data_IF_245457015366
#
_entry.id   IF_245457015366
#
_cell.length_a   1.000
_cell.length_b   1.000
_cell.length_c   1.000
_cell.angle_alpha   90.00
_cell.angle_beta   90.00
_cell.angle_gamma   90.00
#
_symmetry.space_group_name_H-M   'P 1'
#
loop_
_entity.id
_entity.type
_entity.pdbx_description
1 polymer ?
#
# COMPACT_ATOMS: atom_id res chain seq x y z
N UNK A 1 15.53 -16.91 7.37
CA UNK A 1 14.90 -15.70 7.10
C UNK A 1 15.63 -14.80 6.21
N UNK A 2 14.69 -14.06 5.16
CA UNK A 2 14.55 -12.92 4.37
C UNK A 2 15.89 -11.91 5.45
N UNK A 3 16.38 -10.98 4.82
CA UNK A 3 17.04 -9.60 5.73
C UNK A 3 16.03 -8.81 5.61
N UNK A 4 14.64 -8.34 4.56
CA UNK A 4 13.83 -7.64 4.63
C UNK A 4 12.89 -8.23 4.10
N UNK A 5 11.52 -7.76 4.25
CA UNK A 5 10.31 -8.15 3.70
C UNK A 5 9.42 -6.76 3.71
N UNK A 6 8.87 -7.00 2.97
CA UNK A 6 7.98 -5.28 2.22
C UNK A 6 6.38 -5.38 2.43
N UNK A 7 6.01 -4.52 3.18
CA UNK A 7 4.76 -3.97 3.21
C UNK A 7 4.30 -2.72 2.84
N UNK A 8 3.02 -2.60 1.73
CA UNK A 8 2.35 -1.61 1.35
C UNK A 8 1.11 -1.56 2.28
N UNK A 9 0.30 -0.72 1.30
CA UNK A 9 -1.24 -0.28 0.73
C UNK A 9 -1.61 -0.61 -0.10
N UNK A 10 -3.35 -0.83 -0.31
CA UNK A 10 -3.91 -1.69 -0.99
C UNK A 10 -3.96 -0.10 -2.24
N UNK A 11 -3.43 1.00 -2.32
CA UNK A 11 -3.46 1.88 -3.72
C UNK A 11 -2.09 1.96 -4.54
N UNK A 12 -1.39 0.68 -4.35
CA UNK A 12 -0.06 0.16 -4.69
C UNK A 12 -0.92 -0.10 -6.31
N UNK A 13 -1.80 -0.37 -6.19
CA UNK A 13 -2.74 -1.02 -7.86
C UNK A 13 -1.61 -2.17 -8.25
N UNK A 14 -1.11 -3.00 -7.81
CA UNK A 14 -0.44 -4.27 -8.13
C UNK A 14 -1.27 -5.57 -8.40
N UNK A 15 -1.63 -6.44 -9.64
CA UNK A 15 -1.69 -7.45 -9.88
C UNK A 15 -1.48 -8.35 -8.69
N UNK A 16 -2.48 -9.09 -8.48
CA UNK A 16 -2.03 -10.39 -7.53
C UNK A 16 -1.11 -11.29 -7.84
N UNK A 17 -0.59 -11.54 -9.29
CA UNK A 17 0.81 -13.24 -9.80
C UNK A 17 1.42 -11.49 -8.90
N UNK A 18 2.16 -10.36 -9.21
CA UNK A 18 2.79 -9.81 -8.72
C UNK A 18 2.97 -9.57 -7.09
N UNK A 19 2.15 -9.71 -6.56
CA UNK A 19 2.10 -9.27 -4.67
C UNK A 19 2.86 -11.11 -4.77
N UNK A 20 2.12 -11.91 -5.18
CA UNK A 20 2.54 -13.57 -4.59
C UNK A 20 4.09 -13.33 -5.10
N UNK A 21 4.19 -13.16 -6.06
CA UNK A 21 5.76 -13.56 -7.04
C UNK A 21 6.73 -12.88 -5.65
N UNK A 22 6.43 -11.64 -5.53
CA UNK A 22 7.66 -10.88 -4.61
C UNK A 22 7.38 -11.10 -3.59
N UNK A 23 5.94 -11.69 -2.99
CA UNK A 23 5.63 -12.08 -1.50
C UNK A 23 5.99 -10.77 -0.43
N UNK A 24 4.84 -9.56 -1.36
CA UNK A 24 4.46 -8.64 -0.56
C UNK A 24 3.37 -8.28 0.24
N UNK A 25 3.77 -8.07 1.40
CA UNK A 25 2.55 -7.81 2.33
C UNK A 25 1.49 -6.11 1.99
N UNK A 26 0.19 -6.53 1.96
CA UNK A 26 -0.85 -5.26 1.87
C UNK A 26 -1.78 -5.41 3.06
N UNK A 27 -1.66 -4.01 3.34
CA UNK A 27 -2.64 -3.99 3.97
C UNK A 27 -4.14 -2.89 3.01
N UNK A 28 -4.93 -3.20 3.48
CA UNK A 28 -5.98 -3.25 2.41
C UNK A 28 -6.71 -1.92 2.45
N UNK A 29 -6.80 -1.06 1.40
CA UNK A 29 -7.38 0.31 1.72
C UNK A 29 -8.73 -0.36 2.16
N UNK A 30 -10.10 0.45 2.45
CA UNK A 30 -11.67 0.43 2.46
C UNK A 30 -12.25 1.62 1.06
N UNK A 31 -13.35 0.98 0.52
CA UNK A 31 -14.10 1.91 -0.12
C UNK A 31 -15.30 1.49 0.50
N UNK A 32 -15.70 2.69 0.90
CA UNK A 32 -16.97 2.45 1.71
C UNK A 32 -18.60 3.11 1.19
N UNK A 33 -19.57 2.25 0.93
CA UNK A 33 -20.72 2.85 0.07
C UNK A 33 -21.97 2.60 1.15
N UNK A 34 -22.59 4.05 1.97
CA UNK A 34 -23.32 3.77 3.00
C UNK A 34 -22.68 3.23 3.94
N UNK A 35 -23.34 1.94 4.55
CA UNK A 35 -23.00 1.05 5.30
C UNK A 35 -21.94 0.08 5.41
N UNK A 36 -21.61 -0.27 3.89
CA UNK A 36 -21.02 -1.35 3.59
C UNK A 36 -19.75 -1.09 3.38
N UNK A 37 -18.42 -1.45 3.77
CA UNK A 37 -16.65 -1.69 3.47
C UNK A 37 -16.45 -2.32 2.68
N UNK A 38 -15.58 -2.38 1.69
CA UNK A 38 -15.03 -3.14 0.77
C UNK A 38 -13.53 -3.27 0.86
N UNK A 39 -13.09 -4.27 0.48
CA UNK A 39 -11.48 -3.80 1.00
C UNK A 39 -10.46 -3.68 -0.54
N UNK A 40 -9.79 -2.92 -0.63
CA UNK A 40 -8.88 -3.04 -1.88
C UNK A 40 -7.14 -3.92 -1.54
N UNK A 41 -6.73 -4.30 -2.39
CA UNK A 41 -5.39 -4.43 -2.06
C UNK A 41 -4.91 -4.49 -3.40
N UNK A 42 -4.49 -3.73 -4.04
CA UNK A 42 -4.07 -3.41 -5.22
C UNK A 42 -4.71 -3.49 -6.36
N UNK A 43 -4.78 -4.09 -7.09
CA UNK A 43 -5.97 -4.37 -8.07
C UNK A 43 -7.02 -5.26 -7.89
N UNK A 44 -6.93 -5.80 -6.81
CA UNK A 44 -7.81 -7.11 -6.43
C UNK A 44 -8.74 -6.53 -5.03
N UNK A 45 -9.68 -7.00 -5.09
CA UNK A 45 -10.84 -6.52 -3.52
C UNK A 45 -11.74 -7.28 -3.40
N UNK A 46 -12.32 -7.04 -2.76
CA UNK A 46 -14.06 -7.47 -1.94
C UNK A 46 -14.87 -6.67 -2.97
N UNK A 47 -14.70 -5.70 -4.08
CA UNK A 47 -15.23 -5.27 -4.94
C UNK A 47 -14.76 -5.28 -6.13
N UNK A 48 -15.66 -5.56 -7.33
CA UNK A 48 -14.50 -5.61 -9.02
C UNK A 48 -14.93 -4.09 -9.07
N UNK A 49 -13.94 -4.04 -10.32
CA UNK A 49 -13.78 -2.80 -10.80
C UNK A 49 -15.15 -2.37 -11.56
N UNK A 50 -16.12 -3.28 -11.93
CA UNK A 50 -17.20 -3.60 -13.05
C UNK A 50 -18.25 -2.97 -11.86
N UNK A 51 -18.81 -3.54 -10.94
CA UNK A 51 -19.07 -3.38 -9.92
C UNK A 51 -18.80 -1.90 -8.97
N UNK A 52 -17.52 -1.63 -8.92
CA UNK A 52 -17.59 -0.30 -8.68
C UNK A 52 -17.95 0.60 -8.79
N UNK A 53 -17.77 0.92 -10.44
CA UNK A 53 -18.17 1.55 -11.79
C UNK A 53 -19.80 1.81 -11.63
N UNK A 54 -20.30 0.70 -11.58
CA UNK A 54 -22.08 0.25 -11.54
C UNK A 54 -22.80 0.66 -10.67
N UNK A 55 -22.13 1.24 -9.55
CA UNK A 55 -22.51 1.28 -7.95
C UNK A 55 -22.69 2.58 -8.33
N UNK A 56 -21.19 3.21 -8.32
CA UNK A 56 -21.22 4.70 -8.60
C UNK A 56 -22.00 5.42 -9.76
N UNK A 57 -22.82 4.61 -11.08
CA UNK A 57 -23.50 5.51 -11.32
C UNK A 57 -25.72 5.38 -10.67
N UNK A 58 -25.72 4.15 -10.10
CA UNK A 58 -26.94 3.83 -9.52
C UNK A 58 -26.89 4.26 -8.00
N UNK A 59 -25.71 4.75 -7.03
CA UNK A 59 -26.02 5.18 -6.12
C UNK A 59 -26.11 7.04 -5.86
N UNK A 60 -27.39 7.14 -5.02
CA UNK A 60 -27.40 8.47 -4.78
C UNK A 60 -26.18 9.36 -4.15
N UNK A 61 -25.36 8.53 -2.89
CA UNK A 61 -24.15 8.79 -2.31
C UNK A 61 -23.19 8.35 -3.32
N UNK A 62 -22.21 9.27 -2.99
CA UNK A 62 -20.73 9.05 -3.77
C UNK A 62 -20.22 8.30 -2.28
N UNK A 63 -19.04 6.92 -2.93
CA UNK A 63 -18.54 6.57 -1.60
C UNK A 63 -17.56 7.09 -1.29
N UNK A 64 -17.16 6.64 -0.17
CA UNK A 64 -16.06 7.69 0.77
C UNK A 64 -15.03 6.54 0.95
N UNK A 65 -13.50 6.92 1.03
CA UNK A 65 -12.18 6.19 0.83
C UNK A 65 -12.23 6.05 2.48
N UNK A 66 -11.37 4.71 3.26
CA UNK A 66 -10.99 4.82 4.41
C UNK A 66 -9.48 4.37 4.49
N UNK A 67 -8.45 4.64 5.10
CA UNK A 67 -7.31 4.24 5.11
C UNK A 67 -7.75 3.19 6.15
N UNK A 68 -6.30 1.86 5.90
CA UNK A 68 -6.68 0.56 6.51
C UNK A 68 -6.61 0.48 7.81
N UNK A 69 -7.77 -0.90 8.24
CA UNK A 69 -7.70 -0.87 9.74
C UNK A 69 -6.39 -0.91 10.31
N UNK A 70 -6.36 -0.82 11.79
CA UNK A 70 -5.69 -1.49 12.48
C UNK A 70 -4.89 -2.64 12.50
N UNK A 71 -5.87 -3.80 13.19
CA UNK A 71 -6.00 -4.83 12.61
C UNK A 71 -5.16 -5.59 11.42
N UNK A 72 -5.98 -4.59 10.05
CA UNK A 72 -5.18 -4.82 9.06
C UNK A 72 -3.64 -4.36 8.60
N UNK A 73 -2.83 -3.69 9.41
CA UNK A 73 -1.42 -3.00 9.64
C UNK A 73 -1.21 -4.08 10.65
N UNK A 74 -1.41 -4.74 11.82
CA UNK A 74 -0.92 -5.38 12.24
C UNK A 74 -0.87 -6.95 12.18
N UNK A 75 -2.10 -7.18 11.42
CA UNK A 75 -1.68 -8.48 10.61
C UNK A 75 -0.18 -8.51 9.60
N UNK A 76 -0.63 -7.22 8.48
CA UNK A 76 0.77 -7.36 7.87
C UNK A 76 2.33 -7.25 8.31
N UNK A 77 2.35 -6.46 9.28
CA UNK A 77 3.13 -6.36 10.30
C UNK A 77 4.00 -7.28 10.91
N UNK A 78 3.31 -7.96 11.33
CA UNK A 78 3.41 -9.41 12.60
C UNK A 78 3.90 -10.56 11.11
N UNK A 79 3.05 -10.78 10.14
CA UNK A 79 3.23 -11.38 9.21
C UNK A 79 4.87 -11.23 8.49
N UNK A 80 5.23 -9.84 8.11
CA UNK A 80 6.04 -9.54 7.21
C UNK A 80 7.43 -10.31 8.43
N UNK A 81 6.74 -10.07 9.45
CA UNK A 81 7.87 -10.12 10.75
C UNK A 81 8.27 -11.33 11.30
N UNK A 82 7.96 -12.72 10.74
CA UNK A 82 7.98 -13.76 11.05
C UNK A 82 9.17 -14.27 9.67
N UNK A 83 9.08 -13.61 8.21
CA UNK A 83 9.62 -13.56 7.49
C UNK A 83 11.05 -13.31 7.39
N UNK A 84 11.39 -11.92 7.86
CA UNK A 84 12.58 -11.33 7.68
C UNK A 84 12.35 -10.12 9.12
N UNK A 85 14.16 -9.77 9.37
CA UNK A 85 14.31 -9.48 10.56
C UNK A 85 14.28 -7.77 10.53
N UNK A 86 14.03 -7.02 9.29
CA UNK A 86 13.69 -6.23 9.34
C UNK A 86 12.75 -5.99 8.34
N UNK A 87 11.31 -4.29 8.19
CA UNK A 87 10.88 -4.25 7.01
C UNK A 87 10.31 -3.09 6.84
N UNK A 88 10.40 -3.12 5.63
CA UNK A 88 10.29 -1.29 4.84
C UNK A 88 8.89 -1.82 4.12
N UNK A 89 7.91 -0.48 5.02
CA UNK A 89 6.89 -0.23 4.87
C UNK A 89 6.75 1.04 3.45
N UNK A 90 6.16 0.77 2.41
CA UNK A 90 5.71 2.05 1.62
C UNK A 90 4.21 2.25 1.08
N UNK A 91 4.48 3.13 1.20
CA UNK A 91 2.48 3.88 1.47
C UNK A 91 2.63 4.70 0.42
N UNK A 92 0.99 5.45 0.14
CA UNK A 92 0.45 6.51 -0.69
C UNK A 92 0.87 7.70 0.22
N UNK A 93 1.52 8.73 -0.69
CA UNK A 93 1.22 10.03 -0.27
C UNK A 93 0.56 10.68 1.34
N UNK A 94 1.68 10.77 1.93
CA UNK A 94 0.95 11.70 3.49
C UNK A 94 0.20 12.69 2.82
N UNK A 95 -0.02 13.44 2.05
CA UNK A 95 -0.52 14.59 1.30
C UNK A 95 -2.02 14.51 0.73
N UNK A 96 -2.40 12.52 0.31
CA UNK A 96 -3.01 12.14 -0.07
C UNK A 96 -3.88 11.65 1.26
N UNK A 97 -3.55 10.83 1.90
CA UNK A 97 -4.20 9.67 3.03
C UNK A 97 -3.15 9.98 4.07
N UNK A 98 -3.93 9.69 5.37
CA UNK A 98 -3.46 9.37 6.72
C UNK A 98 -3.05 8.09 6.52
N UNK A 99 -2.80 7.22 5.49
CA UNK A 99 -2.05 6.03 5.77
C UNK A 99 -0.81 5.55 7.06
N UNK A 100 0.11 6.09 6.72
CA UNK A 100 1.25 6.63 7.32
C UNK A 100 1.50 6.66 9.00
N UNK A 101 0.10 7.63 8.79
CA UNK A 101 0.17 8.06 10.55
C UNK A 101 -0.75 6.86 11.64
N UNK A 102 -1.51 6.50 10.41
CA UNK A 102 -2.48 5.08 10.66
C UNK A 102 -1.57 3.80 11.24
N UNK A 103 -0.53 3.34 10.37
CA UNK A 103 0.50 2.34 10.30
C UNK A 103 1.43 2.60 11.46
N UNK A 104 1.84 3.97 11.51
CA UNK A 104 2.72 4.37 12.32
C UNK A 104 2.03 4.13 14.39
N UNK A 105 1.01 4.31 14.78
CA UNK A 105 0.09 3.76 15.86
C UNK A 105 0.31 2.59 15.75
N UNK A 106 0.19 1.80 15.30
CA UNK A 106 0.15 0.40 15.73
C UNK A 106 1.46 -0.03 15.18
N UNK A 107 2.74 0.56 15.05
CA UNK A 107 4.01 -0.04 15.44
C UNK A 107 4.59 -0.77 16.75
N UNK A 108 4.07 0.27 17.46
CA UNK A 108 4.92 0.07 19.33
C UNK A 108 4.14 -1.79 19.62
N UNK A 109 3.21 -1.70 18.62
CA UNK A 109 2.06 -2.80 19.01
C UNK A 109 3.33 -4.41 18.50
N UNK A 110 4.12 -4.09 17.88
CA UNK A 110 4.92 -5.26 17.18
C UNK A 110 5.64 -5.45 17.53
N UNK A 111 5.82 -6.48 18.60
CA UNK A 111 7.05 -6.84 18.81
C UNK A 111 8.50 -7.16 18.24
N UNK A 112 9.47 -6.53 18.46
CA UNK A 112 10.68 -7.24 18.06
C UNK A 112 11.31 -7.08 16.64
N UNK A 113 10.18 -6.35 16.13
CA UNK A 113 10.33 -5.91 14.54
C UNK A 113 10.53 -4.17 14.24
N UNK A 114 11.93 -4.39 13.59
CA UNK A 114 12.27 -3.50 12.86
C UNK A 114 11.97 -2.75 12.10
N UNK A 115 11.13 -1.95 11.72
CA UNK A 115 10.03 -1.27 10.80
C UNK A 115 10.41 0.18 10.29
N UNK A 116 10.50 -0.03 8.85
CA UNK A 116 11.05 1.55 8.80
C UNK A 116 9.32 1.79 7.25
N UNK A 117 8.69 2.99 7.96
CA UNK A 117 8.06 3.84 6.90
C UNK A 117 8.77 4.51 6.14
N UNK A 118 8.33 4.76 4.51
CA UNK A 118 9.01 5.51 3.44
C UNK A 118 7.54 5.56 2.68
N UNK A 119 7.44 7.55 2.77
CA UNK A 119 6.23 8.35 2.17
C UNK A 119 6.72 8.12 0.78
N UNK A 120 6.40 7.16 -0.07
CA UNK A 120 6.29 7.36 -1.41
C UNK A 120 6.44 8.67 -2.18
N UNK A 121 5.57 9.52 -1.81
CA UNK A 121 4.44 11.10 -2.09
C UNK A 121 4.11 10.56 -3.78
N UNK A 122 3.00 9.56 -3.88
CA UNK A 122 3.20 9.45 -5.36
C UNK A 122 1.42 7.80 -4.38
N UNK A 123 0.79 7.67 -5.97
CA UNK A 123 -0.67 6.64 -5.41
C UNK A 123 -0.11 5.80 -6.73
N UNK A 124 -1.05 4.72 -6.56
CA UNK A 124 -1.35 4.23 -8.11
C UNK A 124 -0.06 2.97 -8.50
N UNK A 125 -0.14 3.04 -9.67
CA UNK A 125 1.07 2.27 -10.22
C UNK A 125 1.99 2.91 -9.87
N UNK A 126 2.44 3.94 -9.71
CA UNK A 126 3.63 4.56 -9.43
C UNK A 126 4.18 3.87 -7.82
N UNK A 127 3.41 3.76 -7.30
CA UNK A 127 3.53 3.09 -5.80
C UNK A 127 3.96 1.81 -5.83
N UNK A 128 3.30 1.25 -6.52
CA UNK A 128 3.31 -0.51 -7.24
C UNK A 128 5.00 -0.43 -7.42
N UNK A 129 5.06 0.46 -8.56
CA UNK A 129 7.03 0.40 -8.84
C UNK A 129 8.03 0.64 -8.17
N UNK A 130 7.68 1.69 -7.23
CA UNK A 130 8.81 1.27 -5.92
C UNK A 130 8.85 0.24 -4.76
N UNK A 131 7.46 -0.45 -4.51
CA UNK A 131 6.88 -1.80 -3.80
C UNK A 131 7.49 -2.60 -4.62
N UNK A 132 7.32 -2.76 -5.80
CA UNK A 132 8.24 -3.73 -6.76
C UNK A 132 9.93 -4.09 -5.99
N UNK A 133 10.42 -2.43 -7.18
CA UNK A 133 11.86 -2.57 -7.36
C UNK A 133 12.14 -2.97 -5.28
N UNK A 134 12.14 -2.22 -4.30
CA UNK A 134 11.97 -2.73 -2.74
C UNK A 134 12.15 -4.38 -2.77
N UNK A 135 11.04 -5.00 -3.05
CA UNK A 135 10.89 -6.37 -3.12
C UNK A 135 11.75 -6.76 -3.92
N UNK A 136 12.23 -6.51 -5.07
CA UNK A 136 13.48 -7.46 -6.32
C UNK A 136 14.61 -7.19 -5.52
N UNK A 137 14.92 -6.20 -4.81
CA UNK A 137 16.08 -5.96 -3.57
C UNK A 137 16.18 -7.17 -2.66
N UNK A 138 15.16 -6.89 -1.73
CA UNK A 138 15.09 -7.84 -0.81
C UNK A 138 15.04 -9.42 -1.23
N UNK A 139 14.72 -9.74 -2.16
CA UNK A 139 14.74 -11.21 -2.89
C UNK A 139 15.91 -11.15 -3.48
N UNK A 140 16.70 -10.00 -4.07
CA UNK A 140 18.62 -10.40 -4.16
C UNK A 140 19.37 -10.42 -3.31
N UNK A 141 18.66 -9.71 -1.37
CA UNK A 141 19.69 -9.75 -0.38
C UNK A 141 20.29 -8.55 0.17
N UNK A 142 19.63 -7.84 -0.47
CA UNK A 142 20.23 -6.43 -0.37
C UNK A 142 19.98 -5.72 1.17
N UNK A 143 20.86 -5.03 1.69
CA UNK A 143 20.77 -4.58 2.80
C UNK A 143 19.11 -3.63 2.82
N UNK A 144 18.89 -3.64 4.44
CA UNK A 144 17.85 -2.25 4.79
C UNK A 144 17.84 -1.02 3.86
N UNK A 145 19.25 -0.81 4.49
CA UNK A 145 20.00 0.53 4.20
C UNK A 145 20.21 0.74 2.75
N UNK A 146 20.44 -0.54 1.65
CA UNK A 146 20.82 -0.32 0.23
C UNK A 146 19.30 0.00 -0.47
N UNK A 147 17.80 -0.56 0.35
CA UNK A 147 16.87 -0.61 -0.51
C UNK A 147 16.62 0.66 0.50
N UNK A 148 16.07 1.43 1.38
CA UNK A 148 16.12 2.79 1.54
C UNK A 148 16.58 3.96 0.78
N UNK A 149 18.07 3.59 1.06
CA UNK A 149 18.46 4.99 -0.05
C UNK A 149 18.40 4.73 -1.91
N UNK A 150 18.15 3.54 -2.12
CA UNK A 150 17.75 3.36 -3.54
C UNK A 150 16.59 4.22 -4.03
N UNK A 151 15.53 4.04 -2.88
CA UNK A 151 13.69 4.04 -2.83
C UNK A 151 13.98 5.54 -2.95
N UNK A 152 14.47 6.41 -1.86
CA UNK A 152 14.75 7.68 -1.87
C UNK A 152 14.76 8.34 -2.90
N UNK A 153 16.00 7.71 -3.77
CA UNK A 153 16.38 8.26 -4.76
C UNK A 153 15.55 8.11 -5.87
N UNK A 154 14.69 7.14 -6.01
CA UNK A 154 13.48 7.21 -7.20
C UNK A 154 12.14 8.05 -6.65
N UNK A 155 12.19 8.00 -5.70
CA UNK A 155 10.89 9.31 -5.29
C UNK A 155 11.00 10.36 -5.98
N UNK A 156 12.05 11.08 -6.19
CA UNK A 156 11.63 12.40 -6.87
C UNK A 156 11.83 12.29 -8.66
N UNK A 157 12.25 11.27 -9.17
CA UNK A 157 12.02 10.47 -10.12
C UNK A 157 10.51 9.86 -10.94
N UNK A 158 9.82 10.17 -9.74
CA UNK A 158 8.06 9.44 -10.38
C UNK A 158 7.62 10.86 -10.72
N UNK A 159 6.78 10.95 -11.80
CA UNK A 159 5.72 11.83 -12.21
C UNK A 159 4.44 10.93 -12.65
N UNK A 160 3.23 11.29 -12.03
CA UNK A 160 2.24 10.60 -12.55
C UNK A 160 1.48 12.03 -12.71
N UNK A 161 0.91 11.64 -13.86
CA UNK A 161 -0.09 13.01 -14.86
C UNK A 161 -1.51 12.39 -14.73
N UNK A 162 -2.00 12.57 -14.52
CA UNK A 162 -3.75 12.12 -14.08
C UNK A 162 -4.25 12.84 -15.06
N UNK A 163 -5.38 12.62 -15.77
CA UNK A 163 -6.38 13.11 -16.76
C UNK A 163 -7.96 12.77 -16.51
N UNK A 164 -8.56 13.33 -16.13
CA UNK A 164 -10.30 13.32 -15.99
C UNK A 164 -10.87 13.58 -16.30
N UNK A 165 -12.37 13.21 -16.78
CA UNK A 165 -13.46 13.48 -17.47
C UNK A 165 -14.34 14.65 -16.31
N UNK A 166 -13.80 14.82 -15.25
CA UNK A 166 -14.42 15.52 -14.37
C UNK A 166 -13.82 15.57 -13.27
N UNK A 167 -13.74 17.21 -12.53
CA UNK A 167 -13.05 17.16 -11.07
C UNK A 167 -14.01 17.37 -9.97
N UNK A 168 -15.20 16.66 -10.40
CA UNK A 168 -16.38 16.96 -9.49
C UNK A 168 -16.03 15.69 -7.81
N UNK A 169 -14.86 14.79 -8.60
CA UNK A 169 -14.16 13.43 -7.52
C UNK A 169 -12.59 13.79 -7.23
N UNK A 170 -12.13 15.05 -6.84
CA UNK A 170 -11.08 15.89 -6.41
C UNK A 170 -11.39 16.65 -5.32
#
# INVERSE_FOLDING_TARGET
>A
MKKVSIVTDGSCDLPKDIIEKYNIHIAPFQVVFGTEAHQLSGDSGTITKEEFYERLEKEKELPTTAVPLPKSFITAFETAAKEASSIIAIFISKELSGTIQSAERVIPLIEGADITIIDSRVAATCLGLLVIKAAEMANKGASKEEIIEKIEKLIPQNNLVVAVDTLEYL
#
